data_IF_142438507808
#
_entry.id   IF_142438507808
#
_cell.length_a   1.000
_cell.length_b   1.000
_cell.length_c   1.000
_cell.angle_alpha   90.00
_cell.angle_beta   90.00
_cell.angle_gamma   90.00
#
_symmetry.space_group_name_H-M   'P 1'
#
loop_
_entity.id
_entity.type
_entity.pdbx_description
1 polymer ?
#
# COMPACT_ATOMS: atom_id res chain seq x y z
N UNK A 1 31.59 -40.19 -5.15
CA UNK A 1 32.57 -39.11 -5.12
C UNK A 1 32.46 -38.16 -5.81
N UNK A 2 32.90 -37.27 -5.18
CA UNK A 2 33.28 -35.79 -6.07
C UNK A 2 32.22 -34.76 -6.03
N UNK A 3 32.33 -34.12 -4.67
CA UNK A 3 31.04 -32.72 -4.59
C UNK A 3 31.94 -31.80 -5.61
N UNK A 4 31.39 -31.10 -6.68
CA UNK A 4 31.67 -29.54 -6.50
C UNK A 4 30.94 -27.97 -6.12
N UNK A 5 31.78 -27.41 -6.27
CA UNK A 5 31.26 -26.34 -5.22
C UNK A 5 30.74 -25.11 -5.71
N UNK A 6 29.56 -24.31 -5.84
CA UNK A 6 29.08 -23.79 -6.41
C UNK A 6 29.98 -21.72 -5.30
N UNK A 7 30.11 -21.21 -6.58
CA UNK A 7 31.14 -20.17 -5.24
C UNK A 7 30.17 -18.57 -5.75
N UNK A 8 29.23 -18.59 -4.72
CA UNK A 8 28.67 -17.28 -4.91
C UNK A 8 29.26 -16.01 -4.72
N UNK A 9 29.60 -15.11 -6.08
CA UNK A 9 30.28 -14.24 -5.68
C UNK A 9 29.48 -13.08 -4.89
N UNK A 10 29.37 -13.00 -4.03
CA UNK A 10 28.56 -11.80 -2.99
C UNK A 10 29.40 -10.47 -3.38
N UNK A 11 29.29 -9.51 -4.04
CA UNK A 11 29.67 -8.24 -3.74
C UNK A 11 29.34 -7.34 -2.66
N UNK A 12 29.94 -6.55 -1.81
CA UNK A 12 28.99 -5.98 -0.77
C UNK A 12 28.68 -4.23 -0.95
N UNK A 13 27.83 -4.45 -0.95
CA UNK A 13 27.11 -2.50 -1.00
C UNK A 13 27.14 -2.09 0.11
N UNK A 14 28.61 -0.77 -0.07
CA UNK A 14 28.82 -0.07 1.36
C UNK A 14 26.91 0.44 2.04
N UNK A 15 27.02 0.34 3.11
CA UNK A 15 26.01 1.04 3.85
C UNK A 15 26.90 2.04 5.01
N UNK A 16 26.03 3.34 4.04
CA UNK A 16 26.49 4.35 4.71
C UNK A 16 25.33 4.90 6.46
N UNK A 17 26.06 5.07 7.38
CA UNK A 17 25.37 4.52 8.33
C UNK A 17 24.86 6.48 9.04
N UNK A 18 23.43 6.79 8.45
CA UNK A 18 22.95 7.89 9.33
C UNK A 18 22.56 7.44 10.71
N UNK A 19 22.96 8.15 12.17
CA UNK A 19 22.20 7.78 13.00
C UNK A 19 21.19 7.88 13.52
N UNK A 20 20.41 7.50 13.75
CA UNK A 20 18.95 7.39 14.28
C UNK A 20 19.24 7.77 16.15
N UNK A 21 19.35 9.33 16.33
CA UNK A 21 19.42 9.35 17.79
C UNK A 21 17.45 9.36 18.16
N UNK A 22 16.95 8.16 18.61
CA UNK A 22 15.85 8.46 19.33
C UNK A 22 16.05 8.67 20.96
N UNK A 23 15.72 10.27 20.87
CA UNK A 23 14.77 10.68 22.12
C UNK A 23 13.63 10.51 22.31
N UNK A 24 12.91 9.47 23.57
CA UNK A 24 11.84 9.17 23.62
C UNK A 24 11.13 11.11 24.39
N UNK A 25 9.88 10.95 23.87
CA UNK A 25 9.49 12.21 24.95
C UNK A 25 7.33 11.80 24.87
N UNK A 26 6.97 11.77 25.51
CA UNK A 26 5.57 11.13 25.79
C UNK A 26 4.63 12.01 24.32
N UNK A 27 3.41 10.93 24.50
CA UNK A 27 2.09 11.45 24.09
C UNK A 27 1.77 12.31 22.90
N UNK A 28 1.34 12.27 21.52
CA UNK A 28 0.55 12.50 21.07
C UNK A 28 0.00 11.47 19.99
N UNK A 29 -1.44 11.11 19.83
CA UNK A 29 -1.98 10.20 18.93
C UNK A 29 -1.64 10.73 17.87
N UNK A 30 -0.57 10.55 17.03
CA UNK A 30 -0.09 10.40 15.82
C UNK A 30 -1.80 10.06 14.51
N UNK A 31 -2.47 10.57 14.84
CA UNK A 31 -3.24 10.38 13.61
C UNK A 31 -1.84 10.89 12.34
N UNK A 32 -2.21 9.89 11.43
CA UNK A 32 -1.38 9.83 10.54
C UNK A 32 -1.86 10.70 9.33
N UNK A 33 -1.22 12.15 8.96
CA UNK A 33 -1.61 13.02 8.07
C UNK A 33 -0.54 12.44 6.98
N UNK A 34 -0.65 11.96 5.70
CA UNK A 34 0.44 12.23 4.52
C UNK A 34 0.74 13.96 4.11
N UNK A 35 1.97 13.98 4.72
CA UNK A 35 2.35 15.16 4.00
C UNK A 35 2.87 14.54 2.84
N UNK A 36 2.77 14.62 1.51
CA UNK A 36 3.65 14.77 0.72
C UNK A 36 4.74 15.72 0.38
N UNK A 37 5.70 15.28 0.80
CA UNK A 37 6.67 16.02 0.69
C UNK A 37 7.56 15.11 0.02
N UNK A 38 7.69 14.99 -0.72
CA UNK A 38 8.69 14.24 -2.28
C UNK A 38 9.38 15.39 -2.31
N UNK A 39 10.45 15.29 -1.77
CA UNK A 39 11.98 16.38 -2.04
C UNK A 39 12.32 15.87 -3.42
N UNK A 40 11.96 17.15 -4.42
CA UNK A 40 12.66 16.89 -5.73
C UNK A 40 14.12 16.97 -6.15
N UNK A 41 14.84 15.60 -6.12
CA UNK A 41 15.90 14.97 -6.77
C UNK A 41 15.57 14.88 -8.44
N UNK A 42 15.55 16.28 -8.77
CA UNK A 42 15.43 16.44 -10.69
C UNK A 42 16.64 16.46 -11.04
N UNK A 43 17.55 16.45 -10.25
CA UNK A 43 18.89 16.97 -11.10
C UNK A 43 19.41 14.97 -11.47
N UNK A 44 19.32 13.88 -10.52
CA UNK A 44 19.86 12.98 -10.92
C UNK A 44 18.89 11.95 -12.03
N UNK A 45 18.17 12.73 -12.52
CA UNK A 45 17.52 11.79 -13.68
C UNK A 45 18.48 12.31 -14.94
N UNK A 46 18.91 13.80 -14.85
CA UNK A 46 19.13 14.65 -16.11
C UNK A 46 20.78 14.43 -16.19
N UNK A 47 21.51 13.81 -15.33
CA UNK A 47 22.73 12.99 -15.63
C UNK A 47 22.97 11.91 -16.48
N UNK A 48 21.70 10.93 -16.17
CA UNK A 48 21.60 9.89 -16.68
C UNK A 48 21.23 9.61 -18.56
N UNK A 49 20.34 10.66 -19.11
CA UNK A 49 20.11 10.44 -20.23
C UNK A 49 20.23 11.97 -21.17
N UNK A 50 21.15 13.11 -20.44
CA UNK A 50 21.28 13.70 -20.85
C UNK A 50 22.43 14.26 -21.87
N UNK A 51 22.16 14.09 -23.00
CA UNK A 51 22.39 14.65 -24.42
C UNK A 51 21.26 14.68 -25.20
N UNK A 52 21.82 16.25 -26.21
CA UNK A 52 20.45 16.54 -27.17
C UNK A 52 19.30 17.08 -26.45
N UNK A 53 19.15 18.76 -26.69
CA UNK A 53 18.33 19.45 -26.57
C UNK A 53 16.92 19.36 -26.83
N UNK A 54 16.33 17.88 -26.69
CA UNK A 54 15.23 17.98 -26.64
C UNK A 54 14.04 18.22 -25.76
N UNK A 55 13.30 19.23 -26.10
CA UNK A 55 12.54 19.95 -25.04
C UNK A 55 11.68 18.42 -24.25
N UNK A 56 12.00 18.63 -23.43
CA UNK A 56 11.05 17.15 -23.08
C UNK A 56 9.56 17.62 -22.61
N UNK A 57 8.56 16.63 -23.71
CA UNK A 57 7.10 17.23 -23.49
C UNK A 57 6.84 17.03 -21.79
N UNK A 58 5.97 17.87 -20.90
CA UNK A 58 5.55 17.68 -20.12
C UNK A 58 3.69 17.75 -20.32
N UNK A 59 3.25 16.99 -19.50
CA UNK A 59 1.91 16.40 -19.07
C UNK A 59 1.06 17.89 -18.76
N UNK A 60 0.42 18.57 -19.14
CA UNK A 60 -0.15 19.62 -18.13
C UNK A 60 -1.27 18.64 -17.12
N UNK A 61 -0.92 19.62 -15.61
CA UNK A 61 -2.03 18.92 -14.99
C UNK A 61 -3.55 19.38 -15.57
N UNK A 62 -4.18 18.02 -14.95
CA UNK A 62 -5.71 18.68 -15.72
C UNK A 62 -6.54 18.02 -14.39
N UNK A 63 -7.68 18.81 -14.07
CA UNK A 63 -8.54 18.04 -13.00
C UNK A 63 -10.02 16.85 -13.57
N UNK A 64 -10.30 16.31 -12.36
CA UNK A 64 -11.14 15.48 -12.80
C UNK A 64 -12.40 15.91 -13.31
N UNK A 65 -12.96 17.03 -13.10
CA UNK A 65 -13.90 18.08 -13.58
C UNK A 65 -13.80 18.17 -15.17
N UNK A 66 -12.88 19.06 -15.66
CA UNK A 66 -12.25 18.48 -16.76
C UNK A 66 -12.43 17.33 -17.85
N UNK A 67 -11.77 16.37 -17.23
CA UNK A 67 -11.74 15.07 -17.25
C UNK A 67 -13.41 14.46 -18.08
N UNK A 68 -14.63 15.09 -17.12
CA UNK A 68 -15.39 14.37 -17.17
C UNK A 68 -15.80 15.15 -18.56
N UNK A 69 -16.34 16.48 -18.34
CA UNK A 69 -16.28 17.27 -19.52
C UNK A 69 -16.04 17.48 -20.48
N UNK A 70 -14.09 16.67 -20.48
CA UNK A 70 -13.77 16.20 -21.89
C UNK A 70 -14.67 14.99 -22.49
N UNK A 71 -15.12 14.08 -21.78
CA UNK A 71 -15.56 13.21 -22.43
C UNK A 71 -17.07 13.26 -22.47
N UNK A 72 -17.85 13.93 -22.43
CA UNK A 72 -19.25 14.71 -22.75
C UNK A 72 -19.09 15.63 -24.42
N UNK A 73 -17.81 15.82 -24.64
CA UNK A 73 -17.31 17.05 -25.88
C UNK A 73 -17.78 16.30 -27.23
N UNK A 74 -18.01 17.18 -27.81
CA UNK A 74 -18.08 16.73 -29.24
C UNK A 74 -16.33 15.69 -30.10
N UNK A 75 -15.41 16.54 -29.44
CA UNK A 75 -14.09 16.05 -29.63
C UNK A 75 -13.76 14.58 -29.24
N UNK A 76 -14.09 14.02 -27.84
CA UNK A 76 -14.10 12.73 -27.76
C UNK A 76 -14.76 12.17 -28.38
N UNK A 77 -15.83 12.39 -28.75
CA UNK A 77 -16.51 11.59 -30.34
C UNK A 77 -16.00 11.49 -31.28
N UNK A 78 -15.48 12.45 -32.17
CA UNK A 78 -14.80 12.77 -32.94
C UNK A 78 -13.52 11.60 -32.62
N UNK A 79 -12.53 11.79 -31.67
CA UNK A 79 -11.27 10.91 -31.57
C UNK A 79 -11.91 8.96 -30.99
N UNK A 80 -12.59 8.75 -30.24
CA UNK A 80 -12.93 7.81 -30.63
C UNK A 80 -14.28 7.17 -30.95
N UNK A 81 -15.34 7.52 -30.92
CA UNK A 81 -16.35 7.18 -31.95
C UNK A 81 -17.25 6.29 -30.85
N UNK A 82 -17.48 4.88 -31.08
CA UNK A 82 -18.41 3.79 -30.21
C UNK A 82 -17.48 3.38 -29.86
N UNK A 83 -15.89 3.40 -30.09
CA UNK A 83 -15.39 1.86 -29.55
C UNK A 83 -14.19 2.23 -28.54
N UNK A 84 -13.94 1.28 -27.65
CA UNK A 84 -13.26 1.42 -26.17
C UNK A 84 -12.38 2.05 -26.96
N UNK A 85 -11.41 2.82 -25.91
CA UNK A 85 -10.50 3.61 -25.81
C UNK A 85 -9.21 3.26 -26.30
N UNK A 86 -9.01 2.31 -26.22
CA UNK A 86 -7.58 1.24 -26.70
C UNK A 86 -7.88 0.10 -27.33
N UNK A 87 -8.84 0.09 -28.21
CA UNK A 87 -8.91 -0.32 -29.29
C UNK A 87 -8.19 -0.21 -30.31
N UNK A 88 -7.81 1.02 -30.67
CA UNK A 88 -6.96 1.44 -31.96
C UNK A 88 -5.48 1.58 -31.58
N UNK A 89 -4.90 0.88 -29.88
CA UNK A 89 -3.65 0.79 -29.46
C UNK A 89 -3.04 -0.31 -29.52
N UNK A 90 -1.97 -0.30 -30.59
CA UNK A 90 -0.49 -1.07 -30.46
C UNK A 90 0.39 -0.98 -30.42
N UNK A 91 1.34 -1.81 -28.99
CA UNK A 91 2.07 -1.84 -28.34
C UNK A 91 3.15 -2.37 -29.67
N UNK A 92 4.34 -1.30 -29.83
CA UNK A 92 5.52 -2.38 -30.07
C UNK A 92 6.97 -3.11 -29.56
N UNK A 93 6.52 -4.57 -29.78
CA UNK A 93 7.48 -5.50 -28.99
C UNK A 93 8.23 -6.36 -30.38
N UNK A 94 8.89 -7.07 -30.17
CA UNK A 94 9.51 -7.90 -30.81
C UNK A 94 9.18 -9.31 -30.66
N UNK A 95 8.73 -9.75 -32.09
CA UNK A 95 8.46 -11.53 -31.84
C UNK A 95 6.39 -11.53 -31.88
N UNK A 96 6.60 -12.98 -31.96
CA UNK A 96 4.80 -12.66 -31.95
C UNK A 96 4.34 -13.14 -30.16
N UNK A 97 5.09 -13.19 -29.28
CA UNK A 97 4.86 -13.31 -28.05
C UNK A 97 4.72 -11.83 -27.54
N UNK A 98 3.53 -11.33 -26.75
CA UNK A 98 3.77 -10.04 -26.42
C UNK A 98 4.41 -10.09 -24.86
N UNK A 99 5.48 -9.34 -24.51
CA UNK A 99 5.76 -9.21 -22.86
C UNK A 99 5.39 -8.48 -22.17
N UNK A 100 5.19 -8.51 -21.12
CA UNK A 100 4.85 -8.20 -19.72
C UNK A 100 4.65 -6.05 -20.39
N UNK A 101 3.66 -5.43 -20.06
CA UNK A 101 3.78 -4.46 -20.38
C UNK A 101 4.77 -3.52 -19.27
N UNK A 102 5.34 -2.46 -19.88
CA UNK A 102 6.02 -1.60 -19.00
C UNK A 102 5.75 -0.94 -17.56
N UNK A 103 6.67 -0.92 -16.39
CA UNK A 103 6.16 -0.52 -15.59
C UNK A 103 5.64 1.07 -15.21
N UNK A 104 6.00 2.52 -16.27
CA UNK A 104 5.54 3.22 -16.25
C UNK A 104 5.57 4.27 -17.70
N UNK A 105 4.99 4.85 -18.37
CA UNK A 105 5.49 5.48 -19.64
C UNK A 105 5.78 6.92 -19.03
N UNK A 106 5.53 7.63 -17.81
CA UNK A 106 5.83 8.60 -17.96
C UNK A 106 6.65 8.56 -16.43
N UNK A 107 7.63 9.27 -16.34
CA UNK A 107 7.63 10.18 -14.70
C UNK A 107 7.67 11.79 -14.47
N UNK A 108 7.55 11.83 -13.29
CA UNK A 108 7.26 13.18 -13.05
C UNK A 108 6.54 14.13 -14.11
N UNK A 109 5.45 13.85 -15.15
CA UNK A 109 5.12 14.58 -15.92
C UNK A 109 5.50 14.59 -16.95
N UNK A 110 7.00 13.64 -17.19
CA UNK A 110 7.82 13.99 -18.55
C UNK A 110 7.74 11.83 -19.11
N UNK A 111 6.99 12.42 -20.45
CA UNK A 111 7.08 11.02 -21.05
C UNK A 111 8.29 10.23 -21.41
N UNK A 112 8.64 9.66 -20.65
CA UNK A 112 9.94 8.38 -20.90
C UNK A 112 10.04 7.73 -22.13
N UNK A 113 8.68 8.16 -23.11
CA UNK A 113 8.45 6.61 -24.09
C UNK A 113 7.81 7.63 -25.40
N UNK A 114 8.11 7.00 -26.90
CA UNK A 114 7.34 7.68 -27.62
C UNK A 114 6.12 7.64 -28.20
N UNK A 115 5.73 6.11 -27.70
CA UNK A 115 4.45 5.38 -27.41
C UNK A 115 3.46 5.27 -26.41
N UNK A 116 3.05 5.85 -25.90
CA UNK A 116 2.29 5.65 -24.32
C UNK A 116 1.11 5.03 -24.76
N UNK A 117 0.64 4.37 -23.19
CA UNK A 117 -0.42 3.48 -23.60
C UNK A 117 -1.27 4.45 -23.25
N UNK A 118 -3.08 4.10 -23.74
CA UNK A 118 -4.12 5.21 -23.90
C UNK A 118 -4.19 5.81 -22.67
N UNK A 119 -4.07 5.71 -21.68
CA UNK A 119 -4.73 6.50 -20.52
C UNK A 119 -3.31 7.33 -20.39
N UNK A 120 -2.16 7.42 -20.91
CA UNK A 120 -1.02 8.47 -20.53
C UNK A 120 -0.78 8.94 -22.06
N UNK A 121 -1.53 8.50 -23.02
CA UNK A 121 -1.47 9.28 -24.77
C UNK A 121 -2.21 11.09 -24.18
N UNK A 122 -3.48 10.58 -23.83
CA UNK A 122 -4.38 11.43 -23.58
C UNK A 122 -4.49 12.31 -22.52
N UNK A 123 -4.73 13.59 -22.46
CA UNK A 123 -3.91 14.58 -21.38
C UNK A 123 -5.01 14.27 -20.64
N UNK A 124 -6.67 14.58 -20.86
CA UNK A 124 -7.93 14.47 -20.20
C UNK A 124 -8.14 13.10 -19.79
N UNK A 125 -7.51 11.55 -19.82
CA UNK A 125 -7.47 10.50 -18.94
C UNK A 125 -7.11 10.38 -17.73
N UNK A 126 -7.94 11.58 -16.74
CA UNK A 126 -7.72 11.19 -15.59
C UNK A 126 -7.60 10.13 -14.21
N UNK A 127 -7.17 9.42 -13.97
CA UNK A 127 -7.80 8.00 -13.57
C UNK A 127 -8.45 8.32 -11.96
N UNK A 128 -9.75 8.64 -11.48
CA UNK A 128 -10.41 9.01 -10.44
C UNK A 128 -11.40 7.95 -10.26
N UNK A 129 -11.92 7.35 -9.46
CA UNK A 129 -13.37 6.70 -8.35
C UNK A 129 -14.73 7.56 -8.76
N UNK A 130 -14.61 8.83 -9.19
CA UNK A 130 -15.43 9.46 -9.56
C UNK A 130 -15.85 9.39 -11.00
N UNK A 131 -14.97 9.21 -11.84
CA UNK A 131 -14.70 8.98 -13.97
C UNK A 131 -15.41 8.06 -14.00
N UNK A 132 -16.77 7.34 -13.49
CA UNK A 132 -17.41 6.15 -13.72
C UNK A 132 -17.32 6.27 -15.52
N UNK A 133 -17.46 7.02 -16.42
CA UNK A 133 -17.79 6.85 -17.77
C UNK A 133 -16.16 6.20 -18.55
N UNK A 134 -15.07 6.98 -17.94
CA UNK A 134 -13.93 6.42 -18.07
C UNK A 134 -13.54 4.80 -17.53
N UNK A 135 -13.73 4.55 -16.24
CA UNK A 135 -13.66 3.33 -15.32
C UNK A 135 -14.48 2.11 -16.74
N UNK A 136 -15.77 2.44 -16.72
CA UNK A 136 -16.32 1.44 -17.88
C UNK A 136 -15.83 1.58 -19.51
N UNK A 137 -14.99 2.24 -19.80
CA UNK A 137 -14.28 1.83 -20.91
C UNK A 137 -13.05 0.50 -20.75
N UNK A 138 -12.80 0.74 -19.83
CA UNK A 138 -11.79 -0.50 -19.12
C UNK A 138 -12.19 -1.81 -18.53
N UNK A 139 -13.34 -1.58 -18.13
CA UNK A 139 -14.30 -2.76 -17.62
C UNK A 139 -13.81 -3.99 -18.56
N UNK A 140 -13.83 -5.22 -18.04
CA UNK A 140 -14.68 -6.40 -19.23
C UNK A 140 -15.94 -6.42 -19.89
N UNK A 141 -16.57 -7.34 -20.64
CA UNK A 141 -17.62 -7.36 -20.66
C UNK A 141 -18.76 -8.32 -20.31
N UNK A 142 -17.86 -9.38 -20.06
CA UNK A 142 -18.34 -10.46 -19.10
C UNK A 142 -17.91 -10.37 -17.47
N UNK A 143 -17.45 -9.76 -16.97
CA UNK A 143 -17.14 -9.41 -15.96
C UNK A 143 -16.86 -7.89 -15.38
N UNK A 144 -17.17 -7.76 -13.98
CA UNK A 144 -17.01 -6.20 -13.71
C UNK A 144 -15.78 -5.90 -12.97
N UNK A 145 -14.80 -6.76 -13.63
CA UNK A 145 -13.70 -6.51 -13.77
C UNK A 145 -12.67 -5.64 -14.74
N UNK A 146 -11.60 -5.07 -14.46
CA UNK A 146 -11.24 -4.18 -14.59
C UNK A 146 -10.24 -5.61 -16.42
N UNK A 147 -10.11 -4.89 -17.23
CA UNK A 147 -9.54 -5.85 -18.40
C UNK A 147 -8.27 -5.94 -18.32
N UNK A 148 -7.77 -6.98 -18.41
CA UNK A 148 -5.85 -7.38 -18.04
C UNK A 148 -5.07 -5.89 -19.09
N UNK A 149 -4.26 -5.72 -17.91
CA UNK A 149 -2.84 -4.80 -19.11
C UNK A 149 -2.27 -5.75 -20.43
N UNK A 150 -2.48 -6.52 -20.73
CA UNK A 150 -2.02 -7.62 -21.93
C UNK A 150 -3.00 -7.36 -22.97
N UNK A 151 -4.35 -6.52 -22.68
CA UNK A 151 -5.47 -6.91 -23.92
C UNK A 151 -5.75 -5.25 -23.78
N UNK A 152 -5.27 -4.45 -22.98
CA UNK A 152 -5.72 -2.81 -22.85
C UNK A 152 -4.40 -2.47 -22.81
N UNK A 153 -3.17 -3.09 -23.51
CA UNK A 153 -2.21 -2.08 -23.64
C UNK A 153 -1.09 -0.95 -22.19
N UNK A 154 -2.39 -1.30 -21.25
CA UNK A 154 -2.19 0.37 -20.37
C UNK A 154 -0.15 -0.37 -19.68
N UNK A 155 0.16 0.78 -19.21
CA UNK A 155 1.38 0.66 -17.87
C UNK A 155 0.68 -0.13 -16.74
N UNK A 156 1.54 -0.91 -16.27
CA UNK A 156 1.27 -1.73 -14.95
C UNK A 156 0.99 -0.56 -14.04
N UNK A 157 1.84 0.65 -13.81
CA UNK A 157 1.02 1.81 -12.82
C UNK A 157 -0.48 1.97 -13.06
N UNK A 158 -0.76 2.66 -14.18
CA UNK A 158 -2.26 2.52 -14.76
C UNK A 158 -2.49 1.60 -14.06
N UNK A 159 -2.82 0.11 -14.53
CA UNK A 159 -3.66 -0.56 -14.69
C UNK A 159 -3.69 -0.98 -13.05
N UNK A 160 -3.07 -0.45 -11.65
CA UNK A 160 -3.13 -0.56 -9.97
C UNK A 160 -3.78 0.87 -10.28
N UNK A 161 -4.19 1.84 -10.82
CA UNK A 161 -4.66 2.69 -10.52
C UNK A 161 -6.09 2.76 -10.98
N UNK A 162 -6.24 2.08 -12.13
CA UNK A 162 -7.69 1.98 -12.46
C UNK A 162 -8.38 0.38 -11.65
N UNK A 163 -7.70 -0.62 -11.05
CA UNK A 163 -8.09 -1.66 -10.38
C UNK A 163 -8.77 -0.39 -8.79
N UNK A 164 -7.84 0.07 -8.22
CA UNK A 164 -8.04 0.80 -6.89
C UNK A 164 -9.19 1.55 -7.08
N UNK A 165 -8.90 2.64 -8.31
CA UNK A 165 -10.18 3.54 -8.03
C UNK A 165 -11.58 2.83 -9.14
N UNK A 166 -11.56 1.58 -9.64
CA UNK A 166 -13.14 1.12 -9.26
C UNK A 166 -13.49 0.02 -8.63
N UNK A 167 -12.94 -0.45 -7.78
CA UNK A 167 -12.64 -1.17 -5.90
C UNK A 167 -13.51 0.53 -5.24
N UNK A 168 -12.59 1.57 -5.15
CA UNK A 168 -13.07 2.60 -4.34
C UNK A 168 -14.45 2.92 -5.29
N UNK A 169 -14.72 3.09 -5.90
CA UNK A 169 -15.61 2.96 -7.30
C UNK A 169 -17.39 2.32 -6.89
N UNK A 170 -16.71 1.14 -6.31
CA UNK A 170 -17.38 0.32 -6.09
C UNK A 170 -17.84 0.21 -4.86
N UNK A 171 -16.86 0.85 -4.04
CA UNK A 171 -16.81 0.79 -2.36
C UNK A 171 -17.75 2.09 -1.95
N UNK A 172 -17.88 3.29 -2.84
CA UNK A 172 -18.41 4.12 -2.67
C UNK A 172 -19.92 4.27 -3.43
N UNK A 173 -20.19 3.09 -4.04
CA UNK A 173 -21.47 2.78 -5.34
C UNK A 173 -21.49 3.84 -6.29
N UNK A 174 -20.52 4.54 -7.10
CA UNK A 174 -20.11 5.27 -7.93
C UNK A 174 -20.19 3.87 -9.61
N UNK A 175 -20.30 2.34 -8.94
CA UNK A 175 -19.88 1.18 -9.76
C UNK A 175 -21.09 0.58 -8.90
N UNK A 176 -21.65 -0.64 -9.88
CA UNK A 176 -22.11 -1.52 -9.75
C UNK A 176 -20.95 -2.57 -9.24
N UNK A 177 -21.36 -3.50 -7.90
CA UNK A 177 -20.38 -4.50 -7.97
C UNK A 177 -21.05 -5.69 -7.68
N UNK A 178 -20.22 -7.02 -7.11
CA UNK A 178 -20.59 -7.90 -6.91
C UNK A 178 -21.00 -8.03 -5.12
N UNK A 179 -22.27 -8.49 -5.01
CA UNK A 179 -22.93 -8.25 -3.29
C UNK A 179 -22.72 -9.70 -2.80
N UNK A 180 -21.51 -10.22 -2.17
CA UNK A 180 -21.85 -11.50 -1.91
C UNK A 180 -22.98 -11.58 -0.64
N UNK A 181 -24.18 -12.83 -0.51
CA UNK A 181 -25.11 -13.22 0.33
C UNK A 181 -24.33 -13.54 1.15
N UNK A 182 -24.38 -13.35 2.75
CA UNK A 182 -23.58 -14.05 3.69
C UNK A 182 -25.38 -14.60 4.21
N UNK A 183 -24.91 -16.16 4.71
CA UNK A 183 -25.94 -16.82 5.34
C UNK A 183 -25.49 -16.88 6.31
N UNK A 184 -26.57 -16.80 7.79
CA UNK A 184 -26.02 -17.01 9.11
C UNK A 184 -26.90 -17.77 9.87
N UNK A 185 -26.20 -19.08 10.57
CA UNK A 185 -26.95 -20.51 10.82
C UNK A 185 -27.16 -19.79 12.18
N UNK A 186 -28.73 -19.61 12.07
CA UNK A 186 -29.76 -18.67 14.05
C UNK A 186 -29.49 -19.73 14.84
N UNK A 187 -29.39 -20.52 14.52
CA UNK A 187 -29.81 -21.52 15.50
C UNK A 187 -28.26 -21.90 16.35
N UNK A 188 -26.90 -21.93 15.60
CA UNK A 188 -25.59 -21.57 16.20
C UNK A 188 -25.83 -20.17 16.87
N UNK A 189 -26.16 -18.91 16.70
CA UNK A 189 -25.99 -17.52 17.45
C UNK A 189 -27.25 -17.94 18.81
N UNK A 190 -28.35 -18.54 18.26
CA UNK A 190 -29.39 -18.64 19.31
C UNK A 190 -28.45 -19.79 20.78
N UNK A 191 -28.20 -20.64 20.32
CA UNK A 191 -27.37 -21.26 21.53
C UNK A 191 -25.91 -20.67 22.38
N UNK A 192 -25.72 -19.46 21.52
CA UNK A 192 -24.45 -18.48 22.03
C UNK A 192 -25.08 -18.05 23.11
N UNK A 193 -26.40 -16.92 22.50
CA UNK A 193 -27.69 -16.51 24.00
C UNK A 193 -27.42 -17.47 25.08
N UNK A 194 -27.85 -18.54 24.53
CA UNK A 194 -28.76 -19.55 25.70
C UNK A 194 -27.25 -19.77 26.69
N UNK A 195 -26.05 -20.06 26.33
CA UNK A 195 -25.16 -19.98 27.33
C UNK A 195 -24.46 -18.30 27.96
N UNK A 196 -25.59 -17.49 28.32
CA UNK A 196 -25.44 -17.08 29.11
C UNK A 196 -25.47 -16.72 30.32
N UNK A 197 -26.29 -17.88 31.07
CA UNK A 197 -26.39 -18.14 32.34
C UNK A 197 -26.04 -19.18 32.90
N UNK A 198 -24.97 -19.97 32.40
CA UNK A 198 -24.34 -21.19 33.16
C UNK A 198 -22.27 -20.84 33.40
N UNK A 199 -22.09 -19.32 33.27
CA UNK A 199 -20.60 -19.61 33.51
C UNK A 199 -20.85 -17.89 34.43
N UNK A 200 -21.51 -18.09 35.68
CA UNK A 200 -21.16 -17.63 36.53
C UNK A 200 -20.76 -18.97 37.57
N UNK A 201 -19.39 -19.29 37.08
CA UNK A 201 -18.99 -20.44 37.43
C UNK A 201 -18.55 -20.13 39.33
N UNK A 202 -19.73 -20.74 40.09
CA UNK A 202 -19.02 -21.12 41.11
C UNK A 202 -18.08 -21.45 41.65
N UNK A 203 -17.07 -21.86 40.73
CA UNK A 203 -16.04 -21.99 41.03
C UNK A 203 -15.37 -21.38 42.47
N UNK A 204 -14.88 -21.43 43.67
CA UNK A 204 -14.42 -20.79 44.70
C UNK A 204 -12.94 -20.28 44.04
N UNK A 205 -12.83 -19.31 44.02
CA UNK A 205 -11.34 -18.61 44.01
C UNK A 205 -10.26 -19.35 44.57
N UNK A 206 -10.11 -20.73 44.65
CA UNK A 206 -9.54 -21.78 45.29
C UNK A 206 -8.24 -22.60 44.27
N UNK A 207 -8.40 -22.26 43.33
CA UNK A 207 -7.13 -23.00 42.60
C UNK A 207 -5.99 -22.00 41.91
N UNK A 208 -6.39 -20.81 42.03
CA UNK A 208 -4.69 -20.14 41.85
C UNK A 208 -4.36 -19.61 43.37
N UNK A 209 -2.83 -20.17 43.68
CA UNK A 209 -2.77 -19.89 44.56
C UNK A 209 -2.25 -18.28 44.73
N UNK A 210 -2.65 -17.84 45.88
CA UNK A 210 -2.68 -16.21 45.17
C UNK A 210 -1.12 -15.58 45.67
N UNK A 211 -0.10 -16.35 45.60
CA UNK A 211 1.33 -15.98 45.62
C UNK A 211 1.83 -16.28 43.88
N UNK A 212 0.97 -16.88 43.42
CA UNK A 212 1.53 -17.25 41.69
C UNK A 212 0.63 -15.85 41.05
N UNK A 213 0.13 -14.99 41.93
CA UNK A 213 -0.27 -13.86 40.90
C UNK A 213 0.63 -13.16 40.22
N UNK A 214 0.80 -12.63 39.13
CA UNK A 214 2.03 -11.74 38.49
C UNK A 214 1.96 -10.48 39.58
N UNK A 215 0.92 -9.97 40.10
CA UNK A 215 1.13 -8.62 40.69
C UNK A 215 1.79 -9.15 42.04
N UNK A 216 1.62 -9.85 42.73
CA UNK A 216 2.36 -10.48 43.88
C UNK A 216 3.77 -11.14 43.72
N UNK A 217 3.84 -11.82 42.79
CA UNK A 217 5.48 -11.88 42.42
C UNK A 217 6.53 -10.64 42.11
N UNK A 218 5.55 -10.00 41.45
CA UNK A 218 6.24 -8.63 41.10
C UNK A 218 6.45 -7.83 42.70
N UNK A 219 5.54 -7.82 43.16
CA UNK A 219 5.84 -7.12 44.67
C UNK A 219 7.12 -7.89 45.69
N UNK A 220 6.77 -8.96 45.90
CA UNK A 220 7.79 -10.11 46.19
C UNK A 220 9.99 -9.42 45.72
N UNK A 221 9.35 -9.45 44.78
CA UNK A 221 10.83 -9.40 43.79
C UNK A 221 11.58 -7.68 43.75
N UNK A 222 10.08 -6.92 44.21
CA UNK A 222 10.64 -5.48 44.43
C UNK A 222 10.93 -5.54 45.96
N UNK A 223 10.51 -6.30 46.89
CA UNK A 223 10.85 -5.95 48.39
C UNK A 223 12.41 -6.85 48.50
N UNK A 224 12.48 -7.72 47.68
CA UNK A 224 14.09 -8.49 47.77
C UNK A 224 14.75 -7.57 46.79
N UNK A 225 14.77 -6.96 46.32
CA UNK A 225 16.07 -5.67 45.54
C UNK A 225 15.84 -4.56 45.96
N UNK A 226 14.75 -4.16 47.35
CA UNK A 226 15.02 -2.81 48.44
C UNK A 226 15.47 -3.28 49.37
N UNK A 227 15.76 -4.58 49.79
CA UNK A 227 16.34 -5.28 51.27
C UNK A 227 18.08 -5.82 50.52
N UNK A 228 18.26 -6.36 49.37
CA UNK A 228 19.43 -6.21 48.64
C UNK A 228 20.34 -4.52 48.61
N UNK A 229 19.46 -3.56 48.27
CA UNK A 229 19.89 -2.58 48.16
C UNK A 229 20.11 -1.88 49.35
N UNK A 230 19.11 -2.01 50.16
CA UNK A 230 20.14 -1.79 51.92
C UNK A 230 20.87 -2.48 52.67
N UNK A 231 21.12 -3.80 52.39
CA UNK A 231 21.96 -4.47 52.94
C UNK A 231 23.43 -3.94 51.96
N UNK A 232 23.40 -3.18 51.08
CA UNK A 232 24.60 -2.82 50.47
C UNK A 232 25.13 -1.69 50.49
N UNK A 233 23.87 -0.90 50.94
CA UNK A 233 24.08 0.21 51.93
C UNK A 233 24.93 0.33 53.04
N UNK A 234 24.45 -0.88 53.76
CA UNK A 234 24.77 -1.05 54.79
C UNK A 234 26.31 -1.48 55.30
N UNK A 235 26.45 -2.38 54.20
CA UNK A 235 27.70 -2.93 54.21
C UNK A 235 28.65 -1.60 53.03
N UNK A 236 28.91 -0.79 52.31
CA UNK A 236 29.48 0.40 52.15
C UNK A 236 29.35 1.41 53.15
N UNK A 237 28.25 1.84 53.98
CA UNK A 237 28.79 2.74 54.96
C UNK A 237 29.60 1.43 56.20
N UNK A 238 29.03 0.33 56.62
CA UNK A 238 30.36 -0.29 57.55
C UNK A 238 32.40 -0.31 56.90
N UNK A 239 32.31 -0.28 55.21
CA UNK A 239 33.50 -0.31 54.56
C UNK A 239 33.95 0.91 54.62
N UNK A 240 33.06 2.48 54.84
CA UNK A 240 33.53 3.51 55.00
C UNK A 240 33.91 4.07 56.13
N UNK A 241 33.68 3.30 57.22
CA UNK A 241 33.96 3.58 59.07
C UNK A 241 35.08 2.63 59.15
N UNK A 242 36.06 2.40 58.08
CA UNK A 242 37.82 2.24 58.29
C UNK A 242 38.31 2.86 57.69
#
# INVERSE_FOLDING_TARGET
>A
MLKIFQKVCFQPLSLDSKVLRVTSSRSMSMRLEWTNQEEDNTDMLDQVYGGFGYKKKHRPPVSVEESIDYFSSAAFRKAYGTDKVWKNYKRNYKGNITPKPRYTCMHKGIFLTNNPCPVCRDIYFVVHHTHVQLLKQFLDTNTIQIADNMKTGVCRKQQRNLVRAAEQAIEEGYLEGPVLFKTYDMDYYRSLLDKKEEEKTDVPFRLLNPELLPYNIMKKNNRERREEFERKLQEDMETMKI
#
